data_IF_595860115032
#
_entry.id   IF_595860115032
#
_cell.length_a   1.000
_cell.length_b   1.000
_cell.length_c   1.000
_cell.angle_alpha   90.00
_cell.angle_beta   90.00
_cell.angle_gamma   90.00
#
_symmetry.space_group_name_H-M   'P 1'
#
loop_
_entity.id
_entity.type
_entity.pdbx_description
1 polymer ?
#
# COMPACT_ATOMS: atom_id res chain seq x y z
N UNK A 1 -9.93 -18.29 -75.20
CA UNK A 1 -8.43 -19.16 -75.49
C UNK A 1 -7.74 -19.38 -74.31
N UNK A 2 -6.97 -20.40 -74.35
CA UNK A 2 -7.33 -21.52 -74.65
C UNK A 2 -6.11 -22.26 -73.65
N UNK A 3 -7.19 -23.61 -73.36
CA UNK A 3 -6.02 -23.86 -72.65
C UNK A 3 -4.23 -24.42 -72.82
N UNK A 4 -3.23 -24.80 -72.19
CA UNK A 4 -2.52 -25.84 -71.70
C UNK A 4 -1.08 -26.65 -72.82
N UNK A 5 -0.06 -27.06 -72.16
CA UNK A 5 0.61 -27.73 -72.47
C UNK A 5 1.78 -27.57 -74.22
N UNK A 6 2.81 -27.70 -74.21
CA UNK A 6 4.01 -29.05 -73.70
C UNK A 6 5.34 -28.05 -74.07
N UNK A 7 6.32 -28.81 -73.31
CA UNK A 7 7.34 -30.16 -72.43
C UNK A 7 8.02 -29.91 -71.75
N UNK A 8 8.24 -31.36 -70.91
CA UNK A 8 9.76 -31.35 -70.00
C UNK A 8 10.40 -32.44 -71.12
N UNK A 9 11.70 -32.52 -71.07
CA UNK A 9 12.60 -34.10 -70.63
C UNK A 9 12.76 -33.98 -70.00
N UNK A 10 13.46 -34.80 -68.70
CA UNK A 10 13.93 -34.84 -67.54
C UNK A 10 15.46 -35.54 -68.01
N UNK A 11 16.13 -35.21 -66.67
CA UNK A 11 17.35 -36.47 -66.49
C UNK A 11 18.70 -35.55 -66.64
N UNK A 12 19.78 -35.23 -65.88
CA UNK A 12 20.16 -36.22 -64.79
C UNK A 12 20.98 -35.75 -63.76
N UNK A 13 21.20 -36.52 -62.67
CA UNK A 13 20.96 -36.39 -61.16
C UNK A 13 22.51 -36.48 -60.65
N UNK A 14 22.44 -35.85 -59.37
CA UNK A 14 23.38 -36.73 -58.26
C UNK A 14 25.47 -35.53 -58.62
N UNK A 15 25.50 -35.11 -57.76
CA UNK A 15 26.16 -35.34 -56.52
C UNK A 15 26.11 -34.60 -55.52
N UNK A 16 25.81 -34.65 -54.31
CA UNK A 16 26.06 -34.11 -53.17
C UNK A 16 27.35 -33.69 -52.40
N UNK A 17 27.22 -33.05 -51.25
CA UNK A 17 28.70 -33.09 -50.79
C UNK A 17 29.43 -31.64 -50.93
N UNK A 18 29.44 -30.73 -49.91
CA UNK A 18 29.13 -30.82 -48.21
C UNK A 18 28.44 -29.75 -47.72
N UNK A 19 27.75 -30.22 -46.52
CA UNK A 19 27.73 -29.66 -45.43
C UNK A 19 28.80 -28.64 -44.98
N UNK A 20 29.13 -27.80 -45.46
CA UNK A 20 30.55 -27.71 -44.74
C UNK A 20 30.70 -26.60 -43.51
N UNK A 21 30.05 -27.33 -42.88
CA UNK A 21 29.83 -26.97 -41.22
C UNK A 21 30.93 -26.10 -40.96
N UNK A 22 30.78 -24.49 -40.79
CA UNK A 22 32.20 -24.30 -40.06
C UNK A 22 31.86 -24.40 -38.87
N UNK A 23 31.54 -25.57 -38.12
CA UNK A 23 32.21 -25.74 -36.43
C UNK A 23 33.62 -25.17 -36.60
N UNK A 24 33.49 -23.42 -36.05
CA UNK A 24 34.23 -23.03 -35.61
C UNK A 24 35.13 -23.50 -34.59
N UNK A 25 35.93 -24.35 -34.35
CA UNK A 25 36.16 -25.15 -33.08
C UNK A 25 36.47 -23.82 -31.96
N UNK A 26 35.45 -23.28 -31.32
CA UNK A 26 35.96 -22.21 -30.61
C UNK A 26 37.04 -22.65 -29.30
N UNK A 27 37.63 -22.10 -29.35
CA UNK A 27 38.55 -22.09 -28.67
C UNK A 27 37.70 -22.58 -26.88
N UNK A 28 38.59 -23.88 -26.03
CA UNK A 28 37.84 -23.90 -24.32
C UNK A 28 37.58 -22.67 -23.46
N UNK A 29 38.47 -21.69 -24.16
CA UNK A 29 39.31 -20.60 -23.73
C UNK A 29 38.24 -19.49 -24.22
N UNK A 30 37.52 -19.57 -25.68
CA UNK A 30 36.85 -18.67 -25.77
C UNK A 30 35.25 -18.72 -24.98
N UNK A 31 34.99 -20.31 -25.13
CA UNK A 31 33.88 -20.90 -24.50
C UNK A 31 33.40 -20.41 -22.72
N UNK A 32 34.94 -20.16 -21.95
CA UNK A 32 35.23 -20.13 -21.05
C UNK A 32 34.79 -18.38 -20.34
N UNK A 33 34.99 -17.71 -21.66
CA UNK A 33 35.08 -16.22 -21.57
C UNK A 33 33.74 -15.81 -21.84
N UNK A 34 32.87 -16.53 -22.73
CA UNK A 34 31.32 -16.24 -23.23
C UNK A 34 30.85 -16.20 -21.64
N UNK A 35 30.84 -17.62 -20.76
CA UNK A 35 30.37 -17.68 -19.94
C UNK A 35 30.82 -16.89 -18.76
N UNK A 36 31.73 -16.35 -18.83
CA UNK A 36 31.64 -15.40 -17.70
C UNK A 36 31.10 -14.04 -17.79
N UNK A 37 31.16 -14.23 -19.18
CA UNK A 37 30.39 -12.39 -19.24
C UNK A 37 28.89 -12.65 -19.47
N UNK A 38 28.48 -13.97 -19.54
CA UNK A 38 26.96 -14.43 -19.62
C UNK A 38 26.55 -14.20 -17.49
N UNK A 39 27.61 -14.77 -17.18
CA UNK A 39 27.14 -15.03 -15.80
C UNK A 39 27.10 -13.22 -15.12
N UNK A 40 28.09 -12.69 -15.25
CA UNK A 40 28.63 -10.76 -14.82
C UNK A 40 27.35 -10.34 -15.68
N UNK A 41 26.80 -10.51 -16.20
CA UNK A 41 25.58 -9.70 -16.94
C UNK A 41 24.14 -10.27 -16.22
N UNK A 42 24.32 -11.58 -15.53
CA UNK A 42 22.91 -11.72 -14.62
C UNK A 42 23.16 -11.76 -13.34
N UNK A 43 24.76 -11.16 -13.44
CA UNK A 43 24.73 -10.81 -11.58
C UNK A 43 24.31 -9.77 -11.51
N UNK A 44 24.73 -8.44 -12.34
CA UNK A 44 24.20 -7.09 -12.36
C UNK A 44 23.01 -7.05 -12.69
N UNK A 45 22.55 -7.77 -14.03
CA UNK A 45 21.09 -7.69 -13.85
C UNK A 45 19.90 -7.90 -12.87
N UNK A 46 20.33 -8.87 -11.89
CA UNK A 46 19.66 -9.56 -10.47
C UNK A 46 20.13 -8.08 -9.02
N UNK A 47 21.20 -7.36 -9.05
CA UNK A 47 21.21 -6.19 -8.16
C UNK A 47 20.25 -5.18 -8.46
N UNK A 48 20.76 -5.01 -10.08
CA UNK A 48 19.81 -3.29 -10.29
C UNK A 48 17.93 -3.98 -9.83
N UNK A 49 17.91 -5.25 -10.50
CA UNK A 49 16.46 -5.80 -10.13
C UNK A 49 15.97 -5.67 -8.98
N UNK A 50 17.00 -5.98 -7.95
CA UNK A 50 16.59 -5.95 -6.59
C UNK A 50 16.65 -4.86 -5.82
N UNK A 51 17.53 -3.93 -6.22
CA UNK A 51 17.73 -2.52 -5.69
C UNK A 51 16.42 -1.91 -6.50
N UNK A 52 15.74 -1.67 -7.54
CA UNK A 52 14.76 -1.15 -7.93
C UNK A 52 13.33 -1.41 -6.90
N UNK A 53 13.59 -2.85 -7.04
CA UNK A 53 12.10 -3.53 -6.29
C UNK A 53 12.37 -2.69 -4.80
N UNK A 54 13.58 -3.16 -3.96
CA UNK A 54 13.16 -2.53 -2.38
C UNK A 54 13.39 -0.72 -2.72
N UNK A 55 13.54 0.01 -3.48
CA UNK A 55 13.66 1.35 -3.40
C UNK A 55 11.90 1.10 -3.54
N UNK A 56 11.21 0.77 -4.69
CA UNK A 56 9.70 0.84 -4.63
C UNK A 56 8.86 0.53 -3.10
N UNK A 57 9.84 -0.98 -3.30
CA UNK A 57 8.60 -1.31 -1.70
C UNK A 57 8.96 0.08 -0.59
N UNK A 58 10.11 0.56 -0.28
CA UNK A 58 10.52 1.28 0.48
C UNK A 58 9.42 2.71 0.34
N UNK A 59 9.72 3.23 -0.58
CA UNK A 59 8.29 4.60 -1.22
C UNK A 59 6.96 4.33 -0.91
N UNK A 60 7.00 2.58 -1.16
CA UNK A 60 5.40 2.71 -0.88
C UNK A 60 5.23 2.64 0.14
N UNK A 61 5.94 1.91 1.25
CA UNK A 61 5.58 1.92 2.54
C UNK A 61 5.84 3.43 3.29
N UNK A 62 6.52 4.12 2.89
CA UNK A 62 6.98 6.09 3.61
C UNK A 62 5.50 6.43 2.87
N UNK A 63 4.99 6.19 1.33
CA UNK A 63 3.61 7.18 1.23
C UNK A 63 2.58 6.51 1.62
N UNK A 64 2.21 5.10 2.40
CA UNK A 64 1.31 4.29 2.96
C UNK A 64 1.02 4.86 4.36
N UNK A 65 2.42 5.26 5.20
CA UNK A 65 2.46 5.79 6.47
C UNK A 65 2.12 7.13 6.20
N UNK A 66 2.59 7.93 5.20
CA UNK A 66 2.14 9.56 5.48
C UNK A 66 0.75 9.51 4.71
N UNK A 67 -0.34 8.59 4.39
CA UNK A 67 -1.68 8.83 4.05
C UNK A 67 -2.44 8.31 5.42
N UNK A 68 -1.72 7.22 6.20
CA UNK A 68 -2.31 7.11 7.55
C UNK A 68 -2.31 7.95 8.53
N UNK A 69 -1.09 8.95 8.55
CA UNK A 69 -0.87 10.09 9.34
C UNK A 69 -2.05 11.04 9.32
N UNK A 70 -1.99 11.23 7.77
CA UNK A 70 -3.28 11.70 7.31
C UNK A 70 -4.67 11.61 7.66
N UNK A 71 -4.92 10.39 8.03
CA UNK A 71 -6.01 9.77 8.18
C UNK A 71 -6.19 10.19 9.73
N UNK A 72 -5.03 10.00 10.41
CA UNK A 72 -5.55 10.11 12.06
C UNK A 72 -5.58 11.50 11.93
N UNK A 73 -5.12 12.25 11.63
CA UNK A 73 -5.23 13.89 11.64
C UNK A 73 -6.65 14.25 11.66
N UNK A 74 -7.27 13.77 10.51
CA UNK A 74 -8.74 13.76 10.28
C UNK A 74 -9.48 13.53 11.22
N UNK A 75 -9.29 12.16 11.43
CA UNK A 75 -10.42 11.65 12.85
C UNK A 75 -10.08 12.24 14.10
N UNK A 76 -8.94 12.45 14.40
CA UNK A 76 -8.53 13.77 15.13
C UNK A 76 -9.46 14.88 15.23
N UNK A 77 -9.26 15.66 13.98
CA UNK A 77 -9.89 16.93 13.73
C UNK A 77 -11.20 16.46 13.73
N UNK A 78 -11.95 15.55 13.17
CA UNK A 78 -13.73 15.06 13.62
C UNK A 78 -13.80 15.26 14.94
N UNK A 79 -13.13 14.25 15.99
CA UNK A 79 -13.13 13.93 17.28
C UNK A 79 -13.20 15.54 17.63
N UNK A 80 -11.92 16.36 17.65
CA UNK A 80 -11.92 17.78 17.99
C UNK A 80 -13.06 18.48 18.10
N UNK A 81 -13.95 18.47 16.60
CA UNK A 81 -14.67 19.31 16.30
C UNK A 81 -15.70 18.94 17.31
N UNK A 82 -16.10 17.74 17.54
CA UNK A 82 -17.70 17.04 18.50
C UNK A 82 -17.37 17.57 19.74
N UNK A 83 -16.00 17.27 20.20
CA UNK A 83 -15.34 17.57 21.47
C UNK A 83 -15.28 19.19 22.03
N UNK A 84 -15.12 19.99 21.17
CA UNK A 84 -15.42 21.39 21.09
C UNK A 84 -16.51 21.84 21.07
N UNK A 85 -17.18 21.52 19.93
CA UNK A 85 -18.49 21.85 19.74
C UNK A 85 -19.50 21.12 20.35
N UNK A 86 -20.75 20.74 19.90
CA UNK A 86 -22.32 20.05 20.44
C UNK A 86 -22.12 19.08 21.53
N UNK A 87 -20.88 18.84 21.95
CA UNK A 87 -20.41 17.96 23.35
C UNK A 87 -20.01 18.69 24.17
N UNK A 88 -19.59 20.21 24.06
CA UNK A 88 -18.96 21.27 25.22
C UNK A 88 -20.43 21.50 25.56
N UNK A 89 -20.86 22.24 24.67
CA UNK A 89 -22.83 22.69 24.83
C UNK A 89 -23.45 21.69 25.37
N UNK A 90 -23.25 20.19 24.92
CA UNK A 90 -24.71 19.31 25.64
C UNK A 90 -23.61 19.20 26.98
N UNK A 91 -22.03 19.15 27.45
CA UNK A 91 -21.85 19.05 28.40
C UNK A 91 -21.79 19.97 29.60
N UNK A 92 -22.24 21.40 29.02
CA UNK A 92 -22.34 22.72 29.61
C UNK A 92 -23.49 22.11 30.30
N UNK A 93 -25.03 21.76 30.41
CA UNK A 93 -26.52 21.27 30.55
C UNK A 93 -26.36 20.74 32.29
N UNK A 94 -27.18 20.98 32.83
CA UNK A 94 -27.41 20.55 34.13
C UNK A 94 -28.95 19.69 34.20
N UNK A 95 -28.46 18.87 35.48
CA UNK A 95 -29.59 18.22 35.58
C UNK A 95 -31.14 18.85 35.47
N UNK A 96 -30.77 20.10 35.78
CA UNK A 96 -32.21 20.97 35.26
C UNK A 96 -33.04 21.02 34.40
N UNK A 97 -32.12 21.13 33.50
CA UNK A 97 -32.19 21.37 31.57
C UNK A 97 -32.33 20.25 31.70
N UNK A 98 -31.99 18.72 31.88
CA UNK A 98 -32.27 17.59 31.16
C UNK A 98 -33.53 16.48 31.83
N UNK A 99 -34.28 15.73 31.23
CA UNK A 99 -35.27 14.73 31.82
C UNK A 99 -34.67 13.95 32.41
N UNK A 100 -33.51 13.10 32.42
CA UNK A 100 -32.67 11.99 32.50
C UNK A 100 -31.87 12.55 32.60
N UNK A 101 -30.90 12.87 33.99
CA UNK A 101 -29.32 12.88 34.27
C UNK A 101 -28.52 12.31 34.13
N UNK A 102 -29.01 10.82 33.75
CA UNK A 102 -28.06 9.61 33.61
C UNK A 102 -27.45 9.90 31.68
N UNK A 103 -28.03 10.52 31.13
CA UNK A 103 -27.48 10.95 29.73
C UNK A 103 -26.20 11.59 30.17
N UNK A 104 -26.18 12.92 31.28
CA UNK A 104 -25.34 13.99 31.16
C UNK A 104 -23.98 13.14 31.89
N UNK A 105 -24.42 11.77 32.60
CA UNK A 105 -23.12 10.80 33.00
C UNK A 105 -22.42 10.13 32.11
N UNK A 106 -23.08 9.32 31.08
CA UNK A 106 -23.08 9.10 29.68
C UNK A 106 -21.85 10.13 29.42
N UNK A 107 -22.37 10.90 29.07
CA UNK A 107 -21.56 11.57 27.97
C UNK A 107 -20.33 12.49 28.51
N UNK A 108 -19.98 12.62 30.06
CA UNK A 108 -18.58 12.51 30.76
C UNK A 108 -18.11 11.41 30.47
N UNK A 109 -18.21 10.27 30.53
CA UNK A 109 -17.42 8.69 30.53
C UNK A 109 -16.98 8.91 29.09
N UNK A 110 -17.92 9.55 27.99
CA UNK A 110 -17.32 9.40 26.65
C UNK A 110 -16.38 10.52 26.58
N UNK A 111 -16.35 12.01 27.31
CA UNK A 111 -15.33 12.77 27.47
C UNK A 111 -14.28 12.38 28.19
N UNK A 112 -14.09 11.08 29.10
CA UNK A 112 -12.82 10.80 30.14
C UNK A 112 -12.23 9.83 28.94
N UNK A 113 -12.43 9.19 28.13
CA UNK A 113 -11.88 8.53 26.96
C UNK A 113 -10.28 8.64 27.12
N UNK A 114 -9.50 7.86 27.46
CA UNK A 114 -7.89 8.27 26.92
C UNK A 114 -7.56 7.79 25.91
N UNK A 115 -6.99 9.05 25.08
CA UNK A 115 -6.75 9.52 23.60
C UNK A 115 -5.57 8.48 23.41
N UNK A 116 -5.12 8.09 22.41
CA UNK A 116 -4.38 7.34 21.84
C UNK A 116 -3.18 8.29 21.51
N UNK A 117 -1.93 7.73 22.10
CA UNK A 117 -0.42 8.66 21.94
C UNK A 117 0.12 8.58 20.41
N UNK A 118 -0.09 10.00 19.42
CA UNK A 118 0.40 9.48 18.68
C UNK A 118 1.80 8.99 17.99
N UNK A 119 2.01 8.51 17.60
CA UNK A 119 3.24 7.84 17.01
C UNK A 119 3.43 8.29 15.01
N UNK A 120 4.04 9.28 14.97
CA UNK A 120 4.13 9.81 14.04
C UNK A 120 5.19 8.57 12.67
N UNK A 121 4.82 9.03 11.28
CA UNK A 121 5.67 8.24 10.20
C UNK A 121 7.28 8.25 10.62
N UNK A 122 8.43 7.98 11.55
CA UNK A 122 9.27 8.11 11.14
C UNK A 122 10.02 6.16 11.37
N UNK A 123 10.50 6.02 10.61
CA UNK A 123 11.38 4.70 11.07
C UNK A 123 13.13 4.23 9.52
N UNK A 124 13.13 3.82 10.26
CA UNK A 124 14.82 3.78 8.90
C UNK A 124 14.37 2.22 8.34
N UNK A 125 13.54 1.83 8.32
CA UNK A 125 13.38 0.91 7.31
C UNK A 125 11.88 0.67 6.61
N UNK A 126 11.32 -0.41 5.82
CA UNK A 126 10.49 -0.27 4.94
C UNK A 126 9.38 -1.36 6.09
N UNK A 127 9.76 -1.81 7.28
CA UNK A 127 9.22 -2.69 7.89
C UNK A 127 8.70 -1.92 9.38
N UNK A 128 9.75 -0.93 9.85
CA UNK A 128 9.49 -0.29 10.38
C UNK A 128 8.32 0.58 9.99
N UNK A 129 8.54 1.41 8.52
CA UNK A 129 7.18 2.34 8.37
C UNK A 129 5.79 1.44 8.06
N UNK A 130 5.64 -0.03 7.74
CA UNK A 130 4.43 -0.94 8.11
C UNK A 130 4.01 -0.91 9.36
N UNK A 131 4.82 -0.82 10.59
CA UNK A 131 4.23 -1.43 11.75
C UNK A 131 3.39 0.38 12.37
N UNK A 132 4.61 1.66 11.82
CA UNK A 132 4.00 2.68 12.07
C UNK A 132 2.78 3.17 11.85
N UNK A 133 2.23 2.42 9.99
CA UNK A 133 1.23 2.94 9.36
C UNK A 133 0.11 1.49 10.16
N UNK A 134 0.26 0.56 10.39
CA UNK A 134 -0.56 -0.06 11.53
C UNK A 134 -1.13 0.54 12.91
N UNK A 135 -0.30 0.87 13.35
CA UNK A 135 -0.55 1.93 14.51
C UNK A 135 -0.99 2.94 14.49
N UNK A 136 -1.03 3.73 13.25
CA UNK A 136 -1.68 4.84 12.36
C UNK A 136 -2.95 4.44 12.41
N UNK A 137 -3.10 3.23 12.15
CA UNK A 137 -5.01 2.61 11.57
C UNK A 137 -5.33 2.06 12.93
N UNK A 138 -4.84 1.81 13.61
CA UNK A 138 -5.87 1.63 14.75
C UNK A 138 -5.65 2.72 15.67
N UNK A 139 -5.41 3.83 15.70
CA UNK A 139 -5.47 4.75 16.07
C UNK A 139 -6.73 5.57 15.13
N UNK A 140 -6.46 5.94 13.88
CA UNK A 140 -7.64 5.81 13.02
C UNK A 140 -9.51 5.41 13.61
N UNK A 141 -9.38 4.18 13.91
CA UNK A 141 -10.42 3.34 14.39
C UNK A 141 -10.75 3.82 15.17
N UNK A 142 -9.97 3.71 16.31
CA UNK A 142 -9.82 4.01 17.58
C UNK A 142 -10.46 5.56 17.87
N UNK A 143 -10.55 6.75 17.03
CA UNK A 143 -10.80 7.87 16.74
C UNK A 143 -12.33 7.85 15.85
N UNK A 144 -12.39 7.24 15.42
CA UNK A 144 -13.95 6.94 14.60
C UNK A 144 -14.63 6.63 15.23
N UNK A 145 -14.52 5.18 16.32
CA UNK A 145 -15.32 4.25 17.33
C UNK A 145 -15.61 5.68 18.48
N UNK A 146 -14.92 6.12 18.68
CA UNK A 146 -15.18 7.18 19.96
C UNK A 146 -15.72 8.22 19.64
N UNK A 147 -15.27 8.98 18.34
CA UNK A 147 -16.47 10.14 17.55
C UNK A 147 -17.81 9.91 17.20
N UNK A 148 -18.32 8.55 16.93
CA UNK A 148 -19.26 7.64 17.03
C UNK A 148 -19.74 7.21 18.34
N UNK A 149 -19.38 7.42 19.31
CA UNK A 149 -20.08 6.69 20.85
C UNK A 149 -20.53 8.24 21.56
N UNK A 150 -19.30 8.77 21.35
CA UNK A 150 -19.52 10.14 21.46
C UNK A 150 -20.87 11.31 21.12
N UNK A 151 -20.90 11.15 19.89
CA UNK A 151 -22.28 11.60 19.04
C UNK A 151 -23.25 11.44 19.77
N UNK A 152 -23.34 9.74 19.92
CA UNK A 152 -24.45 9.35 20.62
C UNK A 152 -24.68 9.35 22.22
N UNK A 153 -23.69 9.75 22.85
CA UNK A 153 -24.52 10.54 23.58
C UNK A 153 -24.62 12.04 23.89
N UNK A 154 -24.30 12.72 23.61
CA UNK A 154 -24.57 14.11 22.20
C UNK A 154 -25.72 14.02 22.04
N UNK A 155 -26.41 13.49 21.00
CA UNK A 155 -27.80 12.97 20.98
C UNK A 155 -28.67 12.48 21.76
N UNK A 156 -28.14 11.74 22.71
CA UNK A 156 -29.21 11.20 23.62
C UNK A 156 -29.38 12.52 24.90
N UNK A 157 -28.32 13.65 25.26
CA UNK A 157 -28.34 14.41 25.91
C UNK A 157 -29.55 15.53 25.18
N UNK A 158 -29.41 15.82 24.03
CA UNK A 158 -30.27 16.76 23.44
C UNK A 158 -31.30 16.24 23.63
N UNK A 159 -31.75 14.75 23.41
CA UNK A 159 -32.94 14.18 23.18
C UNK A 159 -33.73 14.09 24.92
N UNK A 160 -32.52 14.54 25.66
CA UNK A 160 -33.31 14.54 26.80
C UNK A 160 -33.79 16.02 27.11
N UNK A 161 -33.50 17.17 26.47
CA UNK A 161 -33.57 18.44 26.94
C UNK A 161 -34.86 18.66 27.38
N UNK A 162 -35.60 19.34 28.73
CA UNK A 162 -36.57 19.50 29.30
C UNK A 162 -37.43 20.75 28.00
#
# INVERSE_FOLDING_TARGET
MSAEQQTAPANNANNASNEGARRKHMSKVALAIIAVVVVAIIVVAGVFGFRAYSDAQYNNAVAACATASENVRNATNDYNGLVNGDAADAAALTEKDVKDSSTLDALNKELSAELPVYEGCVADDTAGFKSATDKLNEQTDWYKAHTTSLQKAVDAVNASKK
#
